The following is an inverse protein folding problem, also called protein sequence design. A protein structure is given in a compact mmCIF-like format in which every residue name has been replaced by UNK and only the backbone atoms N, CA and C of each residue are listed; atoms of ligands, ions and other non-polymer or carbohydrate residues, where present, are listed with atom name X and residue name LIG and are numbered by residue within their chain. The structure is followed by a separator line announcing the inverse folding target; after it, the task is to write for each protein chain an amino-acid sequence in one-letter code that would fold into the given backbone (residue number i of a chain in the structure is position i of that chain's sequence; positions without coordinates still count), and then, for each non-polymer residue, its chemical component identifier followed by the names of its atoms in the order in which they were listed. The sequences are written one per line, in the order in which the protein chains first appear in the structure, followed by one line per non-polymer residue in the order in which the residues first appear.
data_IF_543258442594
#
_entry.id   IF_543258442594
#
_cell.length_a   1.000
_cell.length_b   1.000
_cell.length_c   1.000
_cell.angle_alpha   90.00
_cell.angle_beta   90.00
_cell.angle_gamma   90.00
#
_symmetry.space_group_name_H-M   'P 1'
#
loop_
_entity.id
_entity.type
_entity.pdbx_description
1 polymer ?
#
# COMPACT_ATOMS: atom_id res chain seq x y z
N UNK A 1 11.30 -13.69 -16.75
CA UNK A 1 11.62 -11.97 -16.75
C UNK A 1 12.25 -11.82 -15.40
N UNK A 2 13.49 -11.61 -15.22
CA UNK A 2 14.70 -10.78 -14.20
C UNK A 2 13.74 -9.45 -14.20
N UNK A 3 13.04 -9.08 -12.79
CA UNK A 3 12.18 -7.42 -12.46
C UNK A 3 13.57 -7.21 -12.30
N UNK A 4 14.44 -6.23 -13.39
CA UNK A 4 15.19 -5.17 -12.70
C UNK A 4 14.56 -4.34 -11.55
N UNK A 5 14.85 -4.60 -10.64
CA UNK A 5 14.40 -3.83 -9.55
C UNK A 5 14.87 -2.41 -9.42
N UNK A 6 13.93 -1.85 -10.01
CA UNK A 6 14.36 -0.13 -10.32
C UNK A 6 14.83 0.52 -8.79
N UNK A 7 15.66 0.54 -8.69
CA UNK A 7 16.11 1.26 -7.52
C UNK A 7 15.37 2.76 -7.71
N UNK A 8 14.60 3.10 -6.56
CA UNK A 8 14.44 4.38 -6.67
C UNK A 8 15.10 5.27 -5.33
N UNK A 9 15.87 5.97 -5.81
CA UNK A 9 16.43 6.82 -4.45
C UNK A 9 15.30 7.15 -3.61
N UNK A 10 15.06 6.93 -2.05
CA UNK A 10 14.43 7.37 -1.11
C UNK A 10 14.16 9.01 -0.76
N UNK A 11 15.21 10.06 -0.81
CA UNK A 11 15.78 11.09 -0.49
C UNK A 11 14.39 12.08 -1.37
N UNK A 12 15.14 12.58 -2.35
CA UNK A 12 13.94 13.05 -3.52
C UNK A 12 12.40 12.78 -3.57
N UNK A 13 11.96 11.33 -3.01
CA UNK A 13 10.80 11.27 -2.93
C UNK A 13 10.31 11.87 -1.27
N UNK A 14 10.94 11.84 -0.39
CA UNK A 14 10.64 11.54 0.71
C UNK A 14 10.42 13.65 1.13
N UNK A 15 11.61 14.26 0.80
CA UNK A 15 11.66 15.39 0.43
C UNK A 15 10.53 16.72 -0.60
N UNK A 16 10.09 15.51 -1.14
CA UNK A 16 8.77 16.08 -2.24
C UNK A 16 7.61 15.60 -1.38
N UNK A 17 7.14 14.65 -0.75
CA UNK A 17 5.82 14.60 -0.68
C UNK A 17 6.23 15.09 1.15
N UNK A 18 7.19 14.72 1.84
CA UNK A 18 7.57 15.83 2.77
C UNK A 18 7.28 17.62 3.13
N UNK A 19 7.81 17.69 1.47
CA UNK A 19 7.14 19.22 0.79
C UNK A 19 5.83 19.71 1.06
N UNK A 20 4.69 18.49 0.40
CA UNK A 20 3.64 18.86 0.20
C UNK A 20 2.85 18.55 1.49
N UNK A 21 3.00 17.84 2.45
CA UNK A 21 2.36 17.48 3.81
C UNK A 21 2.72 19.03 4.81
N UNK A 22 4.03 19.44 4.73
CA UNK A 22 4.30 20.81 5.10
C UNK A 22 3.71 21.67 4.46
N UNK A 23 3.43 21.93 3.57
CA UNK A 23 2.49 22.76 3.09
C UNK A 23 1.51 23.33 3.47
N UNK A 24 0.79 21.63 3.42
CA UNK A 24 -0.64 21.75 4.01
C UNK A 24 -0.90 22.47 5.16
N UNK A 25 0.36 21.61 6.07
CA UNK A 25 0.45 22.41 7.60
C UNK A 25 0.20 23.86 7.78
N UNK A 26 1.30 24.16 7.20
CA UNK A 26 1.69 25.35 7.14
C UNK A 26 0.41 26.49 6.63
N UNK A 27 -0.01 25.94 5.83
CA UNK A 27 -1.61 26.71 5.12
C UNK A 27 -3.06 26.99 6.14
N UNK A 28 -2.71 25.91 6.39
CA UNK A 28 -4.18 25.22 7.58
C UNK A 28 -3.43 26.17 8.71
N UNK A 29 -2.49 26.29 9.31
CA UNK A 29 -2.14 27.29 10.48
C UNK A 29 -2.13 28.08 10.09
N UNK A 30 -1.36 28.59 9.19
CA UNK A 30 -1.64 30.14 8.47
C UNK A 30 -2.98 30.91 8.43
N UNK A 31 -3.63 29.90 8.03
CA UNK A 31 -5.31 30.50 7.74
C UNK A 31 -6.28 30.37 9.07
N UNK A 32 -5.52 29.85 10.19
CA UNK A 32 -6.17 29.36 11.87
C UNK A 32 -5.18 31.07 12.50
N UNK A 33 -3.78 31.42 12.05
CA UNK A 33 -3.39 32.56 12.83
C UNK A 33 -3.86 33.63 12.61
N UNK A 34 -4.44 33.99 11.22
CA UNK A 34 -4.76 35.62 10.45
C UNK A 34 -5.84 35.50 11.75
N UNK A 35 -6.84 34.96 12.28
CA UNK A 35 -7.92 34.95 12.94
C UNK A 35 -8.19 34.58 14.56
N UNK A 36 -7.23 34.22 14.69
CA UNK A 36 -7.01 33.80 16.19
C UNK A 36 -6.97 34.58 17.15
N UNK A 37 -6.22 35.76 17.07
CA UNK A 37 -6.61 37.36 18.23
C UNK A 37 -8.44 37.41 18.53
N UNK A 38 -9.26 37.15 16.96
CA UNK A 38 -11.13 37.45 17.19
C UNK A 38 -11.65 36.13 17.61
N UNK A 39 -10.85 35.16 17.04
CA UNK A 39 -11.75 33.66 17.89
C UNK A 39 -10.89 32.94 18.25
N UNK A 40 -10.08 32.72 19.37
CA UNK A 40 -9.41 31.93 20.21
C UNK A 40 -9.67 30.69 20.20
N UNK A 41 -11.23 30.38 19.96
CA UNK A 41 -11.64 28.96 19.88
C UNK A 41 -11.20 27.93 18.53
N UNK A 42 -10.96 28.96 17.63
CA UNK A 42 -10.12 28.31 16.48
C UNK A 42 -9.12 27.61 16.68
N UNK A 43 -8.20 27.83 17.75
CA UNK A 43 -7.04 26.74 18.15
C UNK A 43 -7.56 25.42 18.48
N UNK A 44 -8.47 25.11 19.12
CA UNK A 44 -9.01 23.69 20.09
C UNK A 44 -9.65 23.23 18.67
N UNK A 45 -10.21 23.82 17.81
CA UNK A 45 -10.89 23.34 16.43
C UNK A 45 -9.70 22.88 15.90
N UNK A 46 -9.27 23.62 15.39
CA UNK A 46 -8.19 23.06 14.72
C UNK A 46 -6.75 22.38 15.14
N UNK A 47 -6.90 22.39 16.24
CA UNK A 47 -5.60 20.92 16.62
C UNK A 47 -6.53 20.12 16.58
N UNK A 48 -7.84 20.14 17.25
CA UNK A 48 -8.78 18.65 17.14
C UNK A 48 -8.68 17.97 15.74
N UNK A 49 -9.20 19.13 14.50
CA UNK A 49 -9.11 18.79 12.78
C UNK A 49 -7.52 17.91 12.89
N UNK A 50 -6.59 18.38 12.77
CA UNK A 50 -5.33 18.32 12.77
C UNK A 50 -5.01 16.54 13.20
N UNK A 51 -5.19 16.43 14.59
CA UNK A 51 -5.50 15.29 15.82
C UNK A 51 -6.28 14.11 15.39
N UNK A 52 -7.47 14.56 14.57
CA UNK A 52 -8.35 13.34 14.11
C UNK A 52 -7.92 12.95 12.28
N UNK A 53 -7.47 13.81 12.01
CA UNK A 53 -6.75 13.54 10.74
C UNK A 53 -5.21 12.54 11.21
N UNK A 54 -4.36 12.49 12.05
CA UNK A 54 -3.37 11.84 12.52
C UNK A 54 -4.15 10.31 13.46
N UNK A 55 -5.06 10.54 13.94
CA UNK A 55 -5.80 8.86 14.61
C UNK A 55 -6.74 8.39 13.48
N UNK A 56 -7.05 8.95 12.75
CA UNK A 56 -7.83 8.17 11.51
C UNK A 56 -6.87 7.68 10.59
N UNK A 57 -5.69 7.76 9.93
CA UNK A 57 -4.60 7.29 9.29
C UNK A 57 -4.53 6.35 9.86
N UNK A 58 -4.56 5.77 11.47
CA UNK A 58 -4.42 4.47 12.09
C UNK A 58 -5.36 3.49 11.66
N UNK A 59 -6.34 3.97 11.41
CA UNK A 59 -7.60 2.95 11.01
C UNK A 59 -7.13 1.64 10.30
N UNK A 60 -7.25 0.85 10.63
CA UNK A 60 -6.90 -1.01 10.11
C UNK A 60 -7.06 -1.06 8.59
N UNK A 61 -8.20 -0.28 7.86
CA UNK A 61 -8.74 -0.60 7.02
C UNK A 61 -7.17 0.57 5.53
N UNK A 62 -6.62 1.46 6.68
CA UNK A 62 -5.90 2.15 5.66
C UNK A 62 -4.59 1.80 5.64
N UNK A 63 -4.22 1.57 7.14
CA UNK A 63 -2.95 0.54 6.83
C UNK A 63 -3.01 -0.49 6.08
N UNK A 64 -3.81 -1.49 6.08
CA UNK A 64 -4.19 -2.68 4.94
C UNK A 64 -4.41 -2.11 3.82
N UNK A 65 -4.77 -1.17 3.50
CA UNK A 65 -4.90 -1.14 1.61
C UNK A 65 -3.38 -0.39 1.44
N UNK A 66 -2.72 0.80 2.19
CA UNK A 66 -1.70 1.16 1.65
C UNK A 66 -0.55 -0.12 1.97
N UNK A 67 -0.66 -0.87 2.49
CA UNK A 67 0.30 -2.24 2.98
C UNK A 67 0.64 -3.35 1.77
N UNK A 68 -0.96 -3.34 1.29
CA UNK A 68 -1.11 -4.08 0.02
C UNK A 68 -0.60 -3.64 -1.16
N UNK A 69 -0.87 -2.48 -1.25
CA UNK A 69 -0.72 -1.93 -2.58
C UNK A 69 0.38 -1.58 -3.13
N UNK A 70 1.43 -1.39 -1.54
CA UNK A 70 3.04 -0.71 -1.83
C UNK A 70 3.49 -2.39 -1.85
N UNK A 71 2.89 -3.55 -1.23
CA UNK A 71 3.40 -4.97 -1.58
C UNK A 71 3.18 -5.37 -3.01
N UNK A 72 2.51 -5.06 -3.56
CA UNK A 72 2.18 -5.15 -4.87
C UNK A 72 2.60 -4.65 -6.11
N UNK A 73 3.18 -2.62 -5.65
CA UNK A 73 3.99 -2.02 -6.45
C UNK A 73 5.35 -2.55 -6.30
N UNK A 74 5.92 -3.00 -5.25
CA UNK A 74 7.19 -3.40 -5.02
C UNK A 74 7.56 -4.51 -5.58
N UNK A 75 6.26 -5.58 -5.40
CA UNK A 75 6.65 -6.67 -6.82
C UNK A 75 6.58 -6.63 -8.11
N UNK A 76 5.59 -5.58 -8.39
CA UNK A 76 6.14 -5.23 -9.70
C UNK A 76 7.11 -4.28 -10.11
N UNK A 77 8.05 -4.17 -9.31
CA UNK A 77 9.24 -2.97 -9.78
C UNK A 77 9.08 -1.75 -9.94
N UNK A 78 7.66 -1.25 -9.21
CA UNK A 78 6.94 0.34 -9.22
C UNK A 78 8.19 1.18 -8.14
N UNK A 79 7.80 2.55 -8.44
CA UNK A 79 8.04 3.41 -7.41
C UNK A 79 6.28 3.24 -5.94
N UNK A 80 6.69 2.78 -5.05
CA UNK A 80 6.06 3.04 -4.09
C UNK A 80 5.92 3.87 -2.89
N UNK A 81 7.12 5.20 -3.10
CA UNK A 81 7.23 5.80 -2.10
C UNK A 81 6.01 7.02 -1.64
N UNK A 82 5.20 6.92 -2.66
CA UNK A 82 3.97 7.99 -2.78
C UNK A 82 2.88 7.51 -2.36
N UNK A 83 2.92 6.00 -1.59
CA UNK A 83 1.56 5.57 -1.73
C UNK A 83 0.32 5.88 -0.87
N UNK A 84 1.29 5.98 0.50
CA UNK A 84 0.51 6.38 1.57
C UNK A 84 -0.18 7.85 1.08
N UNK A 85 0.96 8.88 0.46
CA UNK A 85 0.27 10.01 0.17
C UNK A 85 -0.70 10.48 -0.61
N UNK A 86 -0.60 9.56 -1.86
CA UNK A 86 -1.73 9.46 -2.73
C UNK A 86 -3.37 9.00 -1.92
N UNK A 87 -3.18 8.01 -1.07
CA UNK A 87 -4.61 6.90 -0.56
C UNK A 87 -4.63 8.18 0.24
N UNK A 88 -4.32 8.87 1.06
CA UNK A 88 -5.22 9.71 2.05
C UNK A 88 -5.11 10.98 1.61
N UNK A 89 -4.25 11.50 0.49
CA UNK A 89 -5.18 12.88 -0.36
C UNK A 89 -5.93 12.52 -1.06
N UNK A 90 -6.47 11.41 -1.51
CA UNK A 90 -7.64 10.85 -2.21
C UNK A 90 -8.93 10.45 -1.27
N UNK A 91 -8.39 10.12 -0.11
CA UNK A 91 -9.57 9.91 1.15
C UNK A 91 -9.83 11.73 1.44
N UNK A 92 -8.99 12.56 1.56
CA UNK A 92 -8.94 13.65 2.49
C UNK A 92 -9.88 15.06 0.98
N UNK A 93 -9.96 14.20 -0.28
CA UNK A 93 -10.64 15.25 -1.44
C UNK A 93 -12.04 14.80 -0.70
N UNK A 94 -12.65 13.86 -0.73
CA UNK A 94 -14.11 13.78 0.05
C UNK A 94 -14.42 14.63 0.93
N UNK A 95 -13.50 14.32 2.27
CA UNK A 95 -13.82 15.58 3.21
C UNK A 95 -13.44 16.71 2.83
N UNK A 96 -12.61 17.19 2.07
CA UNK A 96 -12.38 18.50 1.90
C UNK A 96 -13.61 18.91 0.96
N UNK A 97 -14.19 18.58 0.19
CA UNK A 97 -15.62 18.51 -0.68
C UNK A 97 -16.50 18.43 0.16
N UNK A 98 -16.31 17.47 1.07
CA UNK A 98 -17.87 17.55 1.96
C UNK A 98 -17.66 18.69 3.59
N UNK A 99 -16.52 19.19 3.74
CA UNK A 99 -16.60 20.19 4.53
C UNK A 99 -16.70 21.54 3.67
N UNK A 100 -16.51 21.36 2.37
CA UNK A 100 -16.80 22.70 1.22
C UNK A 100 -18.24 23.08 1.38
N UNK A 101 -19.31 21.79 1.04
CA UNK A 101 -20.26 21.74 0.40
C UNK A 101 -21.17 22.35 2.20
N UNK A 102 -21.03 21.82 3.09
CA UNK A 102 -21.17 22.29 5.15
C UNK A 102 -21.07 23.53 5.29
N UNK A 103 -19.75 24.11 4.59
CA UNK A 103 -19.81 25.64 4.69
C UNK A 103 -20.50 26.17 3.76
N UNK A 104 -20.71 26.33 2.85
CA UNK A 104 -21.83 27.04 2.31
C UNK A 104 -22.49 26.30 2.19
N UNK A 105 -24.06 25.04 2.61
CA UNK A 105 -24.76 25.37 2.30
C UNK A 105 -24.95 24.65 3.82
N UNK A 106 -24.96 24.94 4.82
CA UNK A 106 -25.11 24.82 6.05
C UNK A 106 -26.78 23.87 6.47
N UNK A 107 -28.11 24.79 5.99
CA UNK A 107 -29.45 24.05 6.16
C UNK A 107 -29.62 23.00 4.90
N UNK A 108 -28.97 22.87 4.10
CA UNK A 108 -29.00 21.60 3.17
C UNK A 108 -27.91 20.63 3.81
N UNK A 109 -27.14 20.71 4.31
CA UNK A 109 -26.21 20.10 4.51
C UNK A 109 -26.66 19.23 6.16
N UNK A 110 -27.71 20.55 6.89
CA UNK A 110 -28.20 19.45 7.60
C UNK A 110 -28.82 18.43 7.78
N UNK A 111 -30.12 18.57 6.41
CA UNK A 111 -30.92 17.88 6.52
C UNK A 111 -30.15 16.97 5.44
N UNK A 112 -29.44 16.59 4.38
CA UNK A 112 -29.24 15.96 3.79
C UNK A 112 -27.89 14.86 4.45
N UNK A 113 -27.09 15.75 4.85
CA UNK A 113 -26.01 14.62 5.53
C UNK A 113 -26.17 13.64 5.76
N UNK A 114 -27.42 13.38 6.95
CA UNK A 114 -27.41 12.13 7.59
C UNK A 114 -28.06 10.85 6.79
N UNK A 115 -28.53 11.47 5.41
CA UNK A 115 -29.20 10.84 4.75
C UNK A 115 -27.82 10.11 3.47
N UNK A 116 -27.13 11.38 3.36
CA UNK A 116 -25.62 10.75 2.43
C UNK A 116 -24.79 9.74 3.48
N UNK A 117 -25.11 9.68 4.95
CA UNK A 117 -24.02 9.69 5.73
C UNK A 117 -24.63 7.76 5.98
N UNK A 118 -25.92 7.25 5.89
CA UNK A 118 -26.80 6.12 6.02
C UNK A 118 -26.23 5.51 4.63
N UNK A 119 -26.52 6.21 3.35
CA UNK A 119 -26.18 5.35 2.30
C UNK A 119 -24.79 4.84 1.86
N UNK A 120 -23.85 6.02 2.04
CA UNK A 120 -23.07 6.56 1.65
C UNK A 120 -22.30 5.57 2.40
N UNK A 121 -22.55 5.58 3.53
CA UNK A 121 -21.44 4.57 4.84
C UNK A 121 -21.74 3.63 4.03
N UNK A 122 -22.84 2.46 3.95
CA UNK A 122 -22.84 1.52 3.58
C UNK A 122 -22.26 0.93 2.36
N UNK A 123 -22.07 1.75 1.09
CA UNK A 123 -21.83 1.44 -0.34
C UNK A 123 -19.94 1.83 0.21
N UNK A 124 -19.67 2.87 0.69
CA UNK A 124 -18.22 2.67 1.21
C UNK A 124 -17.08 1.89 2.09
N UNK A 125 -18.08 1.67 3.21
CA UNK A 125 -17.33 0.30 3.86
C UNK A 125 -17.54 -1.04 2.84
N UNK A 126 -18.50 -0.88 1.93
CA UNK A 126 -18.71 -2.61 0.92
C UNK A 126 -17.33 -1.86 0.27
N UNK A 127 -17.68 -1.24 -0.69
CA UNK A 127 -16.12 -1.09 -1.53
C UNK A 127 -15.17 -1.24 -0.95
N UNK A 128 -14.40 -0.27 0.17
CA UNK A 128 -13.37 -0.65 1.11
C UNK A 128 -13.43 -2.11 1.23
N UNK A 129 -14.33 -2.92 1.82
CA UNK A 129 -14.00 -4.31 1.89
C UNK A 129 -13.63 -4.99 1.58
N UNK A 130 -14.81 -5.02 -0.18
CA UNK A 130 -14.38 -5.79 -1.52
C UNK A 130 -13.08 -5.06 -2.05
N UNK A 131 -12.01 -4.02 -1.89
CA UNK A 131 -10.87 -3.72 -2.06
C UNK A 131 -10.06 -4.59 -1.49
N UNK A 132 -9.91 -4.40 -0.33
CA UNK A 132 -9.18 -5.01 0.67
C UNK A 132 -9.17 -6.97 0.27
N UNK A 133 -10.12 -7.21 0.21
CA UNK A 133 -10.25 -8.64 -0.26
C UNK A 133 -9.88 -8.85 -1.70
N UNK A 134 -9.71 -7.94 -2.48
CA UNK A 134 -9.36 -7.86 -4.15
C UNK A 134 -7.81 -8.23 -3.93
N UNK A 135 -7.21 -6.57 -3.04
CA UNK A 135 -5.89 -7.01 -2.15
C UNK A 135 -4.99 -8.19 -2.06
N UNK A 136 -5.50 -8.49 -1.02
CA UNK A 136 -5.09 -10.10 -0.21
C UNK A 136 -5.39 -10.81 -0.54
N UNK A 137 -6.34 -11.17 -1.70
CA UNK A 137 -5.93 -11.96 -3.01
C UNK A 137 -4.89 -12.04 -3.64
N UNK A 138 -4.47 -10.99 -4.03
CA UNK A 138 -3.55 -10.71 -5.72
C UNK A 138 -2.24 -10.68 -4.48
N UNK A 139 -2.33 -10.36 -3.10
CA UNK A 139 -1.17 -10.91 -2.13
C UNK A 139 -0.35 -11.98 -1.59
N UNK A 140 -2.09 -12.98 -1.43
CA UNK A 140 -1.87 -14.12 -1.28
C UNK A 140 -1.23 -15.18 -2.05
N UNK A 141 -1.74 -14.82 -3.36
CA UNK A 141 -1.08 -15.33 -4.55
C UNK A 141 0.90 -15.22 -5.25
N UNK A 142 0.98 -13.99 -4.26
CA UNK A 142 2.39 -13.38 -4.34
C UNK A 142 3.34 -13.86 -3.45
N UNK A 143 2.32 -14.19 -2.11
CA UNK A 143 2.72 -15.27 -1.07
C UNK A 143 2.97 -16.30 -1.48
N UNK A 144 1.91 -17.03 -2.32
CA UNK A 144 2.48 -18.36 -2.71
C UNK A 144 3.91 -18.72 -3.37
N UNK A 145 3.57 -17.71 -5.09
CA UNK A 145 4.54 -17.85 -5.39
C UNK A 145 5.93 -17.74 -4.76
N UNK A 146 5.97 -16.94 -3.69
CA UNK A 146 7.14 -16.73 -2.95
C UNK A 146 7.59 -18.05 -2.24
N UNK A 147 6.18 -18.71 -1.72
CA UNK A 147 6.45 -19.71 -0.56
C UNK A 147 7.32 -21.35 -1.48
N UNK A 148 6.18 -20.83 -3.09
CA UNK A 148 6.86 -22.31 -3.76
C UNK A 148 8.24 -22.34 -4.41
N UNK A 149 8.48 -21.02 -4.96
CA UNK A 149 10.04 -20.89 -5.20
C UNK A 149 10.92 -21.06 -4.53
N UNK A 150 11.06 -20.50 -2.91
CA UNK A 150 11.86 -21.02 -1.88
C UNK A 150 12.08 -22.82 -1.65
N UNK A 151 10.50 -23.33 -1.83
CA UNK A 151 10.56 -24.96 -1.34
C UNK A 151 11.06 -25.34 -2.42
N UNK A 152 11.02 -25.09 -4.05
CA UNK A 152 12.00 -25.30 -4.77
C UNK A 152 13.20 -25.77 -4.74
N UNK A 153 14.01 -24.57 -4.44
CA UNK A 153 15.11 -24.54 -4.25
C UNK A 153 15.96 -25.04 -3.31
N UNK A 154 14.93 -24.96 -2.30
CA UNK A 154 15.35 -25.73 -0.87
C UNK A 154 15.63 -27.11 -0.95
N UNK A 155 14.61 -27.91 -2.24
CA UNK A 155 14.94 -29.31 -2.86
C UNK A 155 15.93 -29.40 -3.80
N UNK A 156 16.85 -28.05 -4.26
CA UNK A 156 17.65 -28.44 -5.84
C UNK A 156 17.17 -28.14 -6.75
N UNK A 157 15.58 -27.94 -6.87
CA UNK A 157 14.66 -27.54 -8.44
C UNK A 157 15.07 -26.70 -8.94
N UNK A 158 15.19 -25.78 -9.35
CA UNK A 158 16.09 -25.03 -9.97
C UNK A 158 14.86 -24.96 -10.95
N UNK A 159 14.49 -25.51 -11.81
CA UNK A 159 13.36 -25.23 -13.43
C UNK A 159 11.87 -25.09 -12.61
N UNK A 160 11.54 -24.91 -11.70
CA UNK A 160 10.05 -25.46 -11.77
C UNK A 160 9.86 -23.60 -11.01
N UNK A 161 10.23 -23.01 -10.77
CA UNK A 161 9.81 -21.18 -10.18
C UNK A 161 9.00 -20.59 -10.93
N UNK A 162 9.01 -20.76 -12.23
CA UNK A 162 8.03 -20.11 -13.35
C UNK A 162 6.58 -20.41 -13.20
N UNK A 163 6.10 -21.46 -13.03
CA UNK A 163 4.92 -22.10 -13.35
C UNK A 163 3.85 -22.77 -12.96
N UNK A 164 3.17 -21.55 -11.99
CA UNK A 164 2.08 -21.69 -11.49
C UNK A 164 1.82 -20.45 -10.52
N UNK A 165 1.57 -19.96 -11.59
CA UNK A 165 0.15 -18.95 -11.25
C UNK A 165 -0.91 -18.32 -12.38
N UNK A 166 -1.37 -19.06 -13.45
CA UNK A 166 -1.83 -18.75 -14.73
C UNK A 166 -3.22 -19.40 -14.50
N UNK A 167 -4.11 -19.52 -13.36
CA UNK A 167 -5.79 -19.62 -13.50
C UNK A 167 -6.02 -18.24 -14.27
N UNK A 168 -7.35 -18.30 -14.73
CA UNK A 168 -8.17 -17.45 -15.54
C UNK A 168 -8.92 -16.54 -14.56
N UNK A 169 -8.68 -16.69 -13.46
CA UNK A 169 -9.66 -15.70 -12.41
C UNK A 169 -8.41 -14.78 -11.93
N UNK A 170 -6.67 -15.66 -11.49
CA UNK A 170 -5.55 -14.79 -11.22
C UNK A 170 -5.21 -13.75 -12.58
N UNK A 171 -5.40 -13.84 -14.34
CA UNK A 171 -5.76 -13.14 -15.21
C UNK A 171 -6.58 -11.89 -15.23
N UNK A 172 -7.91 -11.79 -14.64
CA UNK A 172 -8.98 -11.28 -14.45
C UNK A 172 -8.32 -10.47 -13.24
N UNK A 173 -8.50 -11.23 -11.91
CA UNK A 173 -7.54 -9.74 -11.15
C UNK A 173 -6.03 -9.15 -11.12
N UNK A 174 -5.50 -9.52 -11.76
CA UNK A 174 -4.05 -8.79 -12.43
C UNK A 174 -4.58 -8.03 -13.53
N UNK A 175 -5.41 -7.77 -14.31
CA UNK A 175 -5.68 -7.36 -15.25
C UNK A 175 -6.70 -5.74 -14.36
N UNK A 176 -7.21 -6.33 -13.62
CA UNK A 176 -8.48 -5.17 -12.75
C UNK A 176 -7.37 -4.33 -12.18
N UNK A 177 -6.01 -4.87 -11.48
CA UNK A 177 -4.93 -4.44 -10.52
C UNK A 177 -4.02 -3.85 -11.75
N UNK A 178 -3.75 -4.58 -12.86
CA UNK A 178 -2.89 -3.40 -13.67
C UNK A 178 -3.49 -2.01 -13.90
N UNK A 179 -4.83 -1.68 -13.45
CA UNK A 179 -5.28 -0.22 -13.84
C UNK A 179 -4.24 0.70 -12.74
N UNK A 180 -3.83 0.07 -11.73
CA UNK A 180 -2.71 0.66 -10.72
C UNK A 180 -1.15 0.29 -11.33
N UNK A 181 -0.83 1.18 -11.79
CA UNK A 181 0.59 0.57 -12.15
C UNK A 181 1.71 1.71 -11.55
N UNK A 182 1.10 3.06 -11.24
CA UNK A 182 1.90 3.96 -10.44
C UNK A 182 1.13 4.64 -9.40
N UNK A 183 2.31 4.97 -8.51
CA UNK A 183 1.54 5.46 -6.80
C UNK A 183 0.43 6.54 -7.01
N UNK A 184 0.54 7.22 -7.70
CA UNK A 184 -0.50 8.75 -8.11
C UNK A 184 -1.73 7.88 -8.43
N UNK A 185 -2.12 6.62 -8.85
CA UNK A 185 -3.57 6.30 -9.04
C UNK A 185 -3.91 5.65 -7.61
N UNK A 186 -3.16 5.55 -6.45
CA UNK A 186 -3.96 4.97 -5.24
C UNK A 186 -4.81 6.10 -5.14
N UNK A 187 -4.53 7.30 -5.27
CA UNK A 187 -5.59 8.45 -5.22
C UNK A 187 -7.57 8.50 -5.04
N UNK A 188 -7.45 7.53 -6.60
CA UNK A 188 -8.62 6.74 -6.91
C UNK A 188 -8.98 5.70 -5.90
N UNK A 189 -8.20 4.65 -4.84
CA UNK A 189 -7.99 3.92 -3.82
C UNK A 189 -9.14 5.03 -2.94
N UNK A 190 -7.95 6.15 -2.16
CA UNK A 190 -8.13 6.62 -1.29
C UNK A 190 -9.87 7.55 -1.51
N UNK A 191 -10.21 8.09 -2.36
CA UNK A 191 -11.18 8.40 -2.73
C UNK A 191 -12.83 7.42 -2.40
N UNK A 192 -12.28 5.80 -2.98
CA UNK A 192 -13.80 5.33 -3.11
C UNK A 192 -13.14 4.75 -1.29
N UNK A 193 -12.22 4.83 -0.90
CA UNK A 193 -11.91 5.01 0.98
C UNK A 193 -13.29 6.09 1.63
N UNK A 194 -12.91 6.90 1.06
CA UNK A 194 -13.33 8.54 1.70
C UNK A 194 -14.75 8.65 1.58
N UNK A 195 -15.49 8.08 0.68
CA UNK A 195 -16.94 7.57 0.58
C UNK A 195 -17.72 6.91 1.94
N UNK A 196 -16.89 6.95 2.68
CA UNK A 196 -17.59 6.53 4.15
C UNK A 196 -18.31 7.23 4.75
N UNK A 197 -18.23 8.08 4.62
CA UNK A 197 -19.09 9.86 5.24
C UNK A 197 -18.58 10.47 6.75
N UNK A 198 -17.98 9.03 7.11
CA UNK A 198 -17.97 9.34 9.00
C UNK A 198 -17.02 10.79 9.07
N UNK A 199 -16.01 10.49 8.58
CA UNK A 199 -14.83 11.63 8.68
C UNK A 199 -15.27 12.91 8.17
N UNK A 200 -16.11 12.73 7.30
CA UNK A 200 -16.46 14.00 6.89
C UNK A 200 -17.43 14.48 7.32
N UNK A 201 -18.81 14.03 8.05
CA UNK A 201 -19.72 13.93 8.93
C UNK A 201 -18.64 14.79 9.98
N UNK A 202 -17.32 14.30 10.81
CA UNK A 202 -17.04 14.47 11.95
C UNK A 202 -16.07 16.45 11.34
N UNK A 203 -15.73 15.94 10.76
CA UNK A 203 -15.24 17.69 10.16
C UNK A 203 -16.34 18.40 10.06
N UNK A 204 -17.30 17.88 9.54
CA UNK A 204 -18.58 18.88 9.18
C UNK A 204 -19.02 19.61 10.50
N UNK A 205 -19.24 18.38 11.32
CA UNK A 205 -19.54 18.88 12.64
C UNK A 205 -18.72 19.84 13.33
N UNK A 206 -17.23 19.94 13.30
CA UNK A 206 -16.16 21.22 13.97
C UNK A 206 -16.46 22.25 13.16
N UNK A 207 -16.62 22.40 11.71
CA UNK A 207 -16.90 22.95 10.53
C UNK A 207 -18.32 24.08 11.15
N UNK A 208 -19.58 23.39 11.38
CA UNK A 208 -20.84 24.06 11.85
C UNK A 208 -20.81 24.34 12.98
N UNK A 209 -20.27 23.86 14.05
CA UNK A 209 -19.84 23.86 15.38
C UNK A 209 -19.20 25.78 15.81
N UNK A 210 -18.09 25.97 14.78
CA UNK A 210 -17.47 27.20 14.30
C UNK A 210 -18.45 28.09 14.11
N UNK A 211 -19.25 27.91 12.95
CA UNK A 211 -19.76 29.03 12.10
C UNK A 211 -20.98 29.61 13.16
N UNK A 212 -21.56 28.20 14.07
CA UNK A 212 -22.43 28.67 14.78
C UNK A 212 -22.02 29.22 16.33
N UNK A 213 -20.97 28.86 17.36
CA UNK A 213 -20.79 29.56 18.17
C UNK A 213 -20.06 30.89 17.93
N UNK A 214 -19.43 31.28 16.81
CA UNK A 214 -19.00 32.59 16.29
C UNK A 214 -19.63 33.13 15.34
N UNK A 215 -20.67 34.01 15.41
CA UNK A 215 -21.71 34.57 14.31
C UNK A 215 -20.23 35.48 13.90
N UNK A 216 -20.14 35.15 12.65
CA UNK A 216 -19.11 36.68 11.92
C UNK A 216 -17.60 35.75 11.51
N UNK A 217 -17.57 34.35 12.02
CA UNK A 217 -16.23 33.49 11.49
C UNK A 217 -16.03 33.56 10.00
N UNK A 218 -14.73 34.46 9.54
CA UNK A 218 -14.99 33.67 7.66
C UNK A 218 -14.83 32.42 7.28
N UNK A 219 -15.99 32.26 6.11
CA UNK A 219 -15.82 30.48 6.01
C UNK A 219 -14.19 30.40 5.43
N UNK A 220 -12.97 31.14 5.32
CA UNK A 220 -11.32 30.57 4.96
C UNK A 220 -11.01 30.24 6.16
N UNK A 221 -11.63 30.93 7.41
CA UNK A 221 -11.00 30.04 8.65
C UNK A 221 -11.40 28.90 9.00
N UNK A 222 -12.59 28.56 9.04
CA UNK A 222 -13.31 27.56 9.06
C UNK A 222 -12.87 26.10 8.04
N UNK A 223 -12.40 26.58 6.61
CA UNK A 223 -12.04 25.77 5.69
C UNK A 223 -10.05 25.34 5.99
N UNK A 224 -9.52 26.09 7.45
CA UNK A 224 -8.62 25.39 7.25
C UNK A 224 -8.49 23.93 8.20
N UNK A 225 -9.56 23.88 8.78
CA UNK A 225 -10.14 22.39 9.76
C UNK A 225 -10.35 21.27 8.29
N UNK A 226 -10.74 21.01 7.23
CA UNK A 226 -10.35 19.88 6.61
C UNK A 226 -8.60 19.92 5.81
N UNK A 227 -7.99 21.16 6.35
CA UNK A 227 -6.32 21.23 5.58
C UNK A 227 -5.66 20.47 6.52
N UNK A 228 -6.09 20.37 7.88
CA UNK A 228 -4.98 19.78 8.89
C UNK A 228 -5.92 18.90 8.86
N UNK A 229 -6.87 18.83 9.00
CA UNK A 229 -7.06 17.14 8.52
C UNK A 229 -6.40 16.49 7.21
N UNK A 230 -6.63 16.83 6.32
CA UNK A 230 -5.95 16.19 5.08
C UNK A 230 -4.46 16.73 5.51
N UNK A 231 -3.22 16.94 6.63
CA UNK A 231 -2.37 17.59 6.38
C UNK A 231 -1.92 16.57 7.74
N UNK A 232 -2.54 15.94 8.85
CA UNK A 232 -2.23 14.95 9.48
C UNK A 232 -2.76 13.58 9.35
N UNK A 233 -3.36 13.45 8.39
CA UNK A 233 -3.55 12.42 7.83
C UNK A 233 -2.34 11.82 6.76
N UNK A 234 -2.02 12.68 5.99
CA UNK A 234 -1.28 12.94 4.76
C UNK A 234 0.30 12.17 6.01
N UNK A 235 0.64 13.37 6.78
CA UNK A 235 1.61 13.09 7.42
C UNK A 235 1.71 11.28 7.88
N UNK A 236 0.31 10.88 8.23
CA UNK A 236 1.28 9.54 8.91
C UNK A 236 0.65 8.28 8.23
N UNK A 237 -0.13 8.70 6.78
CA UNK A 237 0.16 7.68 5.69
C UNK A 237 1.19 7.53 5.27
N UNK A 238 1.62 8.58 4.69
CA UNK A 238 2.90 8.51 3.71
C UNK A 238 4.26 7.86 5.02
N UNK A 239 4.15 8.57 6.74
CA UNK A 239 5.06 7.16 7.33
C UNK A 239 4.58 5.76 7.08
N UNK A 240 3.46 5.50 7.01
CA UNK A 240 3.17 4.13 6.98
C UNK A 240 3.63 3.46 5.12
N UNK A 241 3.42 4.38 4.53
CA UNK A 241 3.72 3.79 3.17
C UNK A 241 5.18 4.01 3.06
N UNK A 242 6.33 5.01 3.32
CA UNK A 242 7.15 4.69 3.55
C UNK A 242 8.24 3.53 4.56
N UNK A 243 7.83 3.11 5.45
CA UNK A 243 7.94 2.27 6.31
C UNK A 243 7.60 0.78 5.81
N UNK A 244 6.85 0.67 5.26
CA UNK A 244 6.44 -0.63 4.67
C UNK A 244 6.95 -0.60 3.15
N UNK A 245 7.25 0.60 2.37
CA UNK A 245 8.06 0.57 1.16
C UNK A 245 9.51 -0.11 1.79
N UNK A 246 10.48 0.68 2.53
CA UNK A 246 11.51 0.50 3.16
C UNK A 246 11.70 -1.40 4.24
N UNK A 247 10.75 -1.52 4.60
CA UNK A 247 10.76 -3.09 4.94
C UNK A 247 10.66 -4.17 3.84
N UNK A 248 10.03 -3.49 2.78
CA UNK A 248 9.69 -5.07 1.78
C UNK A 248 10.97 -4.66 0.53
N UNK A 249 10.80 -3.62 0.17
CA UNK A 249 12.86 -3.27 -0.42
C UNK A 249 14.03 -3.95 0.08
N UNK A 250 14.14 -3.65 1.76
CA UNK A 250 14.96 -4.58 2.05
C UNK A 250 15.26 -5.88 2.37
N UNK A 251 13.69 -6.55 2.21
CA UNK A 251 13.62 -7.95 2.33
C UNK A 251 13.85 -8.49 0.79
N UNK A 252 13.57 -8.04 -0.05
CA UNK A 252 13.30 -8.09 -1.92
C UNK A 252 15.19 -8.68 -2.11
N UNK A 253 16.38 -7.66 -1.02
CA UNK A 253 17.90 -7.48 -1.10
C UNK A 253 18.37 -8.92 -1.05
N UNK A 254 18.47 -9.72 0.03
CA UNK A 254 19.20 -10.88 -0.34
C UNK A 254 18.63 -12.13 -0.44
N UNK A 255 19.39 -13.25 -0.82
CA UNK A 255 19.14 -14.43 -1.39
C UNK A 255 18.33 -15.84 -0.52
N UNK A 256 18.29 -15.80 0.61
CA UNK A 256 17.39 -16.84 1.20
C UNK A 256 16.80 -16.76 2.66
N UNK A 257 17.69 -15.70 3.22
CA UNK A 257 17.39 -15.57 4.95
C UNK A 257 16.23 -14.92 4.84
N UNK A 258 16.08 -13.43 4.20
CA UNK A 258 14.87 -12.86 4.29
C UNK A 258 13.92 -13.41 4.09
N UNK A 259 14.06 -14.33 3.12
CA UNK A 259 12.55 -14.94 2.33
C UNK A 259 11.48 -15.37 3.84
N UNK A 260 12.05 -15.77 5.11
CA UNK A 260 11.12 -16.28 5.54
C UNK A 260 10.19 -14.72 6.70
N UNK A 261 11.41 -13.91 6.48
CA UNK A 261 10.83 -12.43 7.03
C UNK A 261 9.60 -11.66 6.00
N UNK A 262 10.37 -12.41 4.56
CA UNK A 262 9.12 -12.08 3.86
C UNK A 262 8.08 -12.49 3.54
N UNK A 263 8.04 -14.09 4.19
CA UNK A 263 6.43 -14.46 4.24
C UNK A 263 5.89 -14.34 5.14
N UNK A 264 6.57 -13.83 6.15
CA UNK A 264 5.76 -13.27 7.55
C UNK A 264 5.59 -12.05 7.46
N UNK A 265 6.30 -11.00 7.06
CA UNK A 265 5.61 -9.62 6.16
C UNK A 265 4.21 -9.49 5.83
N UNK A 266 4.17 -10.48 4.42
CA UNK A 266 3.09 -10.90 3.70
C UNK A 266 2.45 -11.50 4.40
N UNK A 267 2.60 -12.41 4.94
CA UNK A 267 1.58 -12.88 5.52
C UNK A 267 0.56 -12.72 6.40
N UNK A 268 1.56 -11.39 7.48
CA UNK A 268 0.53 -10.82 8.11
C UNK A 268 -0.54 -9.99 7.36
N UNK A 269 0.51 -9.14 5.93
CA UNK A 269 -0.47 -8.33 5.74
C UNK A 269 -1.30 -8.57 4.59
N UNK A 270 -1.54 -9.85 4.09
CA UNK A 270 -2.51 -10.86 3.25
C UNK A 270 -3.62 -11.10 4.70
N UNK A 271 -3.46 -11.35 6.05
CA UNK A 271 -4.00 -11.88 6.92
C UNK A 271 -4.86 -10.47 7.55
N UNK A 272 -4.11 -9.60 7.41
CA UNK A 272 -5.01 -8.50 7.65
C UNK A 272 -5.79 -7.76 7.00
N UNK A 273 -5.66 -7.79 5.41
CA UNK A 273 -6.57 -7.53 4.12
C UNK A 273 -8.11 -8.57 4.21
N UNK A 274 -7.36 -9.90 4.42
CA UNK A 274 -8.55 -10.90 4.49
C UNK A 274 -9.62 -10.33 5.76
N UNK A 275 -8.94 -10.47 7.00
CA UNK A 275 -9.92 -10.22 8.09
C UNK A 275 -10.31 -8.81 8.69
N UNK A 276 -10.25 -7.76 7.74
CA UNK A 276 -10.41 -6.56 7.14
C UNK A 276 -11.99 -6.09 6.42
N UNK A 277 -11.36 -6.42 5.38
CA UNK A 277 -12.54 -7.20 4.37
C UNK A 277 -13.36 -7.27 4.42
N UNK A 278 -13.53 -8.70 5.51
CA UNK A 278 -14.43 -9.47 5.63
C UNK A 278 -15.43 -8.68 6.56
N UNK A 279 -14.56 -8.20 7.41
CA UNK A 279 -15.26 -7.51 8.89
C UNK A 279 -16.14 -6.36 8.28
N UNK A 280 -15.62 -5.50 7.17
CA UNK A 280 -15.93 -4.32 6.60
C UNK A 280 -17.25 -4.66 5.91
N UNK A 281 -17.26 -5.93 5.06
CA UNK A 281 -19.03 -6.67 4.47
C UNK A 281 -19.69 -6.91 5.27
N UNK A 282 -19.43 -7.82 5.92
CA UNK A 282 -20.84 -8.08 7.57
C UNK A 282 -21.30 -6.68 8.42
N UNK A 283 -19.90 -6.01 8.31
CA UNK A 283 -20.62 -4.31 8.60
C UNK A 283 -21.68 -3.63 7.85
N UNK A 284 -21.28 -3.61 6.36
CA UNK A 284 -21.89 -2.94 5.21
C UNK A 284 -23.27 -3.92 5.09
N UNK A 285 -23.63 -5.15 4.99
CA UNK A 285 -24.51 -6.14 5.03
C UNK A 285 -25.92 -5.79 6.46
N UNK A 286 -24.81 -5.86 7.48
CA UNK A 286 -25.63 -5.42 9.04
C UNK A 286 -26.49 -4.10 8.71
N UNK A 287 -25.45 -3.11 8.06
CA UNK A 287 -26.00 -1.50 7.99
C UNK A 287 -27.22 -1.51 7.06
N UNK A 288 -27.31 -2.20 6.25
CA UNK A 288 -28.25 -2.37 4.85
C UNK A 288 -29.46 -3.20 5.37
N UNK A 289 -29.31 -4.69 5.71
CA UNK A 289 -30.30 -5.24 5.96
C UNK A 289 -30.71 -4.77 7.63
N UNK A 290 -30.42 -4.07 8.25
CA UNK A 290 -30.80 -3.85 9.76
C UNK A 290 -30.91 -5.37 10.25
N UNK A 291 -29.64 -6.49 10.20
CA UNK A 291 -30.04 -7.46 10.78
C UNK A 291 -29.05 -7.65 12.14
N UNK A 292 -29.55 -7.99 13.02
CA UNK A 292 -28.58 -8.08 14.57
C UNK A 292 -28.42 -9.02 14.81
N UNK A 293 -27.47 -10.29 14.06
CA UNK A 293 -27.17 -11.70 14.58
C UNK A 293 -25.61 -11.20 15.33
N UNK A 294 -25.65 -12.38 16.38
CA UNK A 294 -23.97 -12.16 17.11
C UNK A 294 -22.98 -11.76 16.16
N UNK A 295 -22.68 -12.39 14.82
CA UNK A 295 -21.71 -11.92 13.96
C UNK A 295 -21.45 -10.22 13.64
N UNK A 296 -23.01 -9.83 13.42
CA UNK A 296 -22.72 -8.46 13.00
C UNK A 296 -22.00 -7.48 13.74
N UNK A 297 -22.94 -8.02 15.30
CA UNK A 297 -22.67 -7.04 16.57
C UNK A 297 -21.39 -7.54 17.09
N UNK A 298 -20.45 -8.40 16.38
CA UNK A 298 -19.13 -8.57 16.96
C UNK A 298 -18.07 -7.96 16.29
N UNK A 299 -19.07 -7.51 14.60
CA UNK A 299 -17.94 -6.49 13.69
C UNK A 299 -18.00 -5.50 13.94
N UNK A 300 -19.21 -4.78 14.75
CA UNK A 300 -19.75 -3.03 14.53
C UNK A 300 -19.18 -2.97 16.42
N UNK A 301 -18.95 -4.31 17.26
CA UNK A 301 -18.03 -3.77 18.63
C UNK A 301 -16.28 -3.68 18.00
N UNK A 302 -15.98 -3.68 16.92
CA UNK A 302 -14.17 -3.64 16.37
C UNK A 302 -14.14 -2.23 16.29
N UNK A 303 -13.44 -1.58 16.90
CA UNK A 303 -12.59 -0.49 16.75
C UNK A 303 -11.34 -0.61 16.05
N UNK A 304 -11.57 0.11 14.84
CA UNK A 304 -10.39 0.20 13.66
C UNK A 304 -9.71 0.62 13.97
N UNK A 305 -9.51 1.80 14.46
CA UNK A 305 -8.41 2.31 15.27
C UNK A 305 -7.64 1.62 16.26
N UNK A 306 -8.19 0.87 17.18
CA UNK A 306 -7.05 0.08 18.14
C UNK A 306 -6.85 -0.58 17.53
N UNK A 307 -7.06 -1.26 15.95
CA UNK A 307 -6.86 -3.00 15.31
C UNK A 307 -5.83 -2.03 14.53
N UNK A 308 -5.66 -0.71 14.16
CA UNK A 308 -4.66 -0.33 13.17
C UNK A 308 -3.64 0.01 13.95
N UNK A 309 -4.10 0.33 15.38
CA UNK A 309 -2.41 0.15 16.20
C UNK A 309 -1.74 -0.79 16.60
N UNK A 310 -2.71 -1.78 16.88
CA UNK A 310 -2.22 -2.95 17.33
C UNK A 310 -1.62 -3.82 16.18
N UNK A 311 -2.17 -3.09 14.80
CA UNK A 311 -1.32 -3.78 13.55
C UNK A 311 0.05 -3.68 13.33
N UNK A 312 0.06 -1.81 13.10
CA UNK A 312 1.34 -1.47 13.10
C UNK A 312 2.76 -1.94 14.47
N UNK A 313 2.28 -2.05 15.42
CA UNK A 313 3.02 -2.30 16.27
C UNK A 313 3.30 -3.62 16.42
N UNK A 314 2.43 -4.67 15.54
CA UNK A 314 2.70 -5.97 15.07
C UNK A 314 4.04 -5.92 14.04
N UNK A 315 3.63 -4.83 12.95
CA UNK A 315 4.59 -4.80 11.74
C UNK A 315 6.14 -3.81 12.62
N UNK A 316 5.98 -3.21 13.25
CA UNK A 316 7.60 -3.04 13.96
C UNK A 316 8.00 -3.64 14.62
N UNK A 317 7.27 -4.80 15.46
CA UNK A 317 7.85 -5.68 16.02
C UNK A 317 8.43 -6.94 15.15
N UNK A 318 7.53 -7.36 14.55
CA UNK A 318 8.01 -8.44 13.65
C UNK A 318 9.30 -7.76 12.48
N UNK A 319 9.34 -6.62 11.75
CA UNK A 319 10.58 -6.18 11.34
C UNK A 319 11.83 -5.67 12.15
N UNK A 320 11.61 -5.49 13.53
CA UNK A 320 12.76 -5.39 14.29
C UNK A 320 13.09 -6.48 14.82
N UNK A 321 12.80 -7.61 14.67
CA UNK A 321 13.00 -8.91 14.95
C UNK A 321 13.61 -9.65 14.25
N UNK A 322 13.19 -9.41 12.88
CA UNK A 322 13.32 -9.42 11.62
C UNK A 322 15.36 -8.58 11.45
N UNK A 323 15.64 -7.43 11.72
CA UNK A 323 16.52 -6.66 11.96
C UNK A 323 17.74 -7.52 12.84
N UNK A 324 17.14 -7.93 14.11
CA UNK A 324 18.05 -7.95 14.88
C UNK A 324 18.65 -9.11 14.62
N UNK A 325 17.74 -10.57 14.75
CA UNK A 325 17.86 -11.81 13.85
C UNK A 325 19.12 -11.86 13.29
N UNK A 326 18.97 -10.95 12.52
CA UNK A 326 20.15 -10.74 10.83
C UNK A 326 21.32 -10.45 11.58
N UNK A 327 21.36 -9.07 12.04
CA UNK A 327 22.63 -8.40 12.96
C UNK A 327 22.90 -9.93 14.36
N UNK A 328 22.44 -10.39 14.59
CA UNK A 328 23.13 -10.86 15.85
C UNK A 328 23.52 -12.42 15.03
N UNK A 329 23.10 -12.97 14.27
CA UNK A 329 23.36 -14.22 13.65
C UNK A 329 24.38 -14.17 12.58
N UNK A 330 24.65 -13.04 12.66
CA UNK A 330 26.13 -12.06 11.38
C UNK A 330 25.57 -12.89 9.92
N UNK A 331 24.37 -13.20 9.82
CA UNK A 331 23.89 -13.52 8.35
C UNK A 331 24.64 -13.34 7.08
N UNK A 332 25.13 -11.49 7.15
CA UNK A 332 25.11 -10.85 6.06
C UNK A 332 26.24 -11.48 5.83
N UNK A 333 27.64 -12.04 6.05
CA UNK A 333 28.37 -12.88 6.29
C UNK A 333 28.31 -14.70 5.67
N UNK A 334 27.13 -14.46 5.81
CA UNK A 334 26.63 -16.09 4.85
C UNK A 334 25.94 -16.10 3.50
N UNK A 335 24.93 -14.77 3.70
CA UNK A 335 24.64 -14.28 2.34
C UNK A 335 25.56 -13.49 1.38
N UNK A 336 26.84 -13.05 1.62
CA UNK A 336 27.96 -12.95 0.69
C UNK A 336 28.48 -14.19 0.02
N UNK A 337 28.48 -14.98 1.18
CA UNK A 337 29.07 -16.31 0.23
C UNK A 337 28.38 -17.32 -0.47
N UNK A 338 27.03 -17.09 -0.10
CA UNK A 338 25.88 -18.21 -1.03
C UNK A 338 26.12 -17.11 -2.34
N UNK A 339 25.73 -15.39 -2.40
CA UNK A 339 25.56 -14.66 -3.74
C UNK A 339 26.82 -15.28 -4.48
N UNK A 340 27.51 -15.25 -3.75
CA UNK A 340 29.13 -15.56 -4.72
C UNK A 340 29.29 -16.78 -5.04
N UNK A 341 28.58 -17.80 -4.35
CA UNK A 341 28.38 -19.48 -4.84
C UNK A 341 27.41 -19.01 -6.38
N UNK A 342 26.34 -18.72 -6.06
CA UNK A 342 25.10 -19.03 -7.27
C UNK A 342 26.23 -18.20 -8.11
N UNK A 343 26.46 -16.96 -8.43
CA UNK A 343 27.23 -15.69 -9.48
C UNK A 343 28.78 -16.95 -9.77
N UNK A 344 29.26 -17.56 -9.20
CA UNK A 344 30.18 -18.63 -9.98
C UNK A 344 29.27 -20.37 -10.80
N UNK A 345 28.23 -20.05 -10.00
CA UNK A 345 28.01 -21.61 -10.81
C UNK A 345 27.25 -21.12 -11.94
N UNK A 346 26.10 -19.57 -11.85
CA UNK A 346 25.85 -18.81 -13.18
C UNK A 346 27.00 -18.91 -14.31
N UNK A 347 28.46 -18.42 -13.57
CA UNK A 347 29.71 -18.21 -14.88
C UNK A 347 29.06 -19.62 -15.67
N UNK A 348 30.02 -20.16 -14.30
CA UNK A 348 30.12 -21.83 -14.72
C UNK A 348 29.40 -22.29 -15.65
N UNK A 349 28.29 -21.78 -15.61
CA UNK A 349 26.93 -22.35 -16.79
C UNK A 349 27.15 -21.71 -18.05
N UNK A 350 27.62 -20.46 -18.25
CA UNK A 350 27.56 -19.64 -19.39
C UNK A 350 28.48 -20.67 -19.89
N UNK A 351 29.74 -20.24 -19.36
CA UNK A 351 31.01 -20.70 -19.83
C UNK A 351 30.78 -22.45 -20.58
N UNK A 352 29.94 -23.30 -20.01
CA UNK A 352 29.71 -24.59 -20.86
C UNK A 352 28.68 -24.50 -21.86
N UNK A 353 27.97 -23.51 -21.62
CA UNK A 353 26.57 -23.32 -23.21
C UNK A 353 27.81 -22.85 -24.23
N UNK A 354 28.49 -21.37 -23.70
CA UNK A 354 29.70 -20.97 -24.93
C UNK A 354 30.29 -22.32 -25.45
N UNK A 355 30.96 -23.28 -24.87
CA UNK A 355 32.02 -24.03 -24.85
C UNK A 355 30.83 -25.42 -26.45
N UNK A 356 29.87 -25.44 -25.96
CA UNK A 356 28.68 -26.42 -26.21
C UNK A 356 28.55 -25.58 -27.76
N UNK A 357 28.62 -24.27 -27.86
CA UNK A 357 28.28 -23.43 -28.88
C UNK A 357 29.13 -23.56 -30.03
N UNK A 358 30.70 -23.72 -28.87
CA UNK A 358 31.69 -23.62 -29.96
C UNK A 358 32.05 -24.79 -30.63
N UNK A 359 31.64 -25.54 -29.97
CA UNK A 359 32.03 -27.30 -30.24
C UNK A 359 30.97 -27.61 -31.40
N UNK A 360 29.80 -27.31 -31.76
CA UNK A 360 28.82 -27.55 -32.43
C UNK A 360 28.96 -26.81 -33.84
N UNK A 361 29.34 -25.49 -33.61
CA UNK A 361 30.31 -24.41 -34.97
C UNK A 361 31.54 -25.06 -35.33
N UNK A 362 32.45 -25.47 -34.65
CA UNK A 362 33.43 -26.30 -34.86
C UNK A 362 33.17 -27.87 -36.10
N UNK A 363 32.42 -28.47 -35.38
CA UNK A 363 31.70 -29.48 -36.13
C UNK A 363 30.94 -29.38 -37.39
N UNK A 364 29.96 -28.45 -37.52
CA UNK A 364 29.44 -27.88 -38.51
C UNK A 364 30.24 -27.41 -39.62
N UNK A 365 31.59 -26.75 -39.24
CA UNK A 365 32.44 -26.15 -40.11
C UNK A 365 33.22 -27.74 -41.22
N UNK A 366 33.44 -28.53 -39.77
CA UNK A 366 34.54 -29.87 -40.44
C UNK A 366 33.62 -30.33 -41.28
N UNK A 367 32.49 -30.36 -41.16
CA UNK A 367 31.07 -31.79 -41.82
C UNK A 367 31.65 -30.55 -43.41
N UNK A 368 30.70 -29.45 -43.61
CA UNK A 368 31.06 -28.47 -45.31
C UNK A 368 32.22 -28.80 -45.47
N UNK A 369 33.28 -28.60 -44.56
CA UNK A 369 34.94 -28.84 -45.34
C UNK A 369 35.06 -29.88 -45.99
N UNK A 370 34.41 -31.26 -45.04
CA UNK A 370 34.01 -32.76 -45.81
C UNK A 370 33.46 -32.88 -47.05
N UNK A 371 32.33 -32.00 -47.07
CA UNK A 371 31.31 -32.14 -47.69
C UNK A 371 32.29 -31.54 -48.93
N UNK A 372 32.82 -30.04 -49.12
CA UNK A 372 33.37 -29.35 -49.85
C UNK A 372 34.93 -30.29 -50.98
N UNK A 373 35.59 -31.35 -49.58
CA UNK A 373 36.48 -32.10 -50.56
C UNK A 373 35.81 -33.26 -51.40
N UNK A 374 34.93 -34.40 -50.81
CA UNK A 374 34.35 -34.98 -51.06
C UNK A 374 33.53 -34.74 -52.93
N UNK A 375 32.91 -33.72 -52.81
CA UNK A 375 32.46 -32.93 -54.42
C UNK A 375 33.70 -33.10 -55.24
N UNK A 376 35.04 -32.15 -54.93
CA UNK A 376 36.01 -31.84 -55.67
C UNK A 376 36.76 -33.14 -56.00
N UNK A 377 36.72 -34.07 -55.66
CA UNK A 377 37.47 -35.63 -55.78
C UNK A 377 36.70 -36.30 -56.70
N UNK A 378 35.04 -35.98 -57.41
CA UNK A 378 34.27 -36.28 -58.42
C UNK A 378 34.30 -35.98 -59.34
N UNK A 379 34.90 -34.48 -59.73
CA UNK A 379 35.58 -34.34 -60.96
C UNK A 379 36.69 -34.69 -60.94
#
# INVERSE_FOLDING_TARGET
MESKVQHYPLKPDLFKFGSYVLFLFVVGWGLVFTYLNRYPSLLAMAFLSFTFGLQHAFDVDHITAIDNMTRKLVNDGKNTHGVGFFFSFGHSLVVIVMALLTIFFVEWSKNQLPKFQDVGGVLGTLFAGFMLLLLGTINLVILAGIWKSFKSISKGDFSSAKASTDTRIFRIFKRALNIINHNWQVVCVGILFGLGFDTATQIAVLATSAVATSKGIPWFAVFSFPILFTSGMCFMDSCDGLFMSTAYSWVFSSPFRKVYYNLALTGLSVTAAFFVGIVDVIQAIGGFLKWHNPVIKFAQALNFNILGICLVILFVITWSAALIFWRVFNLKAKDEKVVAAEKKQEDAFQQANLSKSNIESVHAKNLTAKQRREQHSMN
#
